data_IF_056602340338
#
_entry.id   IF_056602340338
#
_cell.length_a   1.000
_cell.length_b   1.000
_cell.length_c   1.000
_cell.angle_alpha   90.00
_cell.angle_beta   90.00
_cell.angle_gamma   90.00
#
_symmetry.space_group_name_H-M   'P 1'
#
loop_
_entity.id
_entity.type
_entity.pdbx_description
1 polymer ?
#
# COMPACT_ATOMS: atom_id res chain seq x y z
N UNK A 1 -62.40 40.40 -37.02
CA UNK A 1 -61.43 39.38 -38.17
C UNK A 1 -60.35 39.01 -37.27
N UNK A 2 -60.00 37.88 -36.74
CA UNK A 2 -59.19 37.46 -36.07
C UNK A 2 -57.46 36.77 -36.82
N UNK A 3 -56.37 37.03 -36.25
CA UNK A 3 -55.50 36.28 -37.09
C UNK A 3 -54.45 36.45 -36.91
N UNK A 4 -53.72 35.40 -35.53
CA UNK A 4 -52.27 34.39 -35.45
C UNK A 4 -51.30 35.14 -35.10
N UNK A 5 -51.02 35.78 -34.42
CA UNK A 5 -49.83 35.51 -33.23
C UNK A 5 -49.46 34.24 -32.69
N UNK A 6 -48.36 33.76 -33.19
CA UNK A 6 -47.90 32.37 -32.64
C UNK A 6 -47.14 31.07 -33.13
N UNK A 7 -45.60 31.79 -33.26
CA UNK A 7 -44.39 30.76 -33.56
C UNK A 7 -43.07 31.43 -34.03
N UNK A 8 -42.60 31.92 -33.15
CA UNK A 8 -41.13 31.80 -32.54
C UNK A 8 -40.55 31.63 -31.56
N UNK A 9 -41.60 30.75 -30.39
CA UNK A 9 -40.84 30.41 -29.14
C UNK A 9 -40.03 29.14 -29.54
N UNK A 10 -40.20 27.87 -30.08
CA UNK A 10 -39.88 26.78 -30.45
C UNK A 10 -38.71 26.05 -30.29
N UNK A 11 -37.85 27.29 -31.41
CA UNK A 11 -36.80 26.90 -31.99
C UNK A 11 -35.47 27.24 -31.20
N UNK A 12 -35.27 28.00 -29.65
CA UNK A 12 -34.21 27.84 -28.88
C UNK A 12 -34.10 27.31 -28.11
N UNK A 13 -35.83 26.07 -27.26
CA UNK A 13 -35.15 25.44 -27.01
C UNK A 13 -34.76 24.04 -26.84
N UNK A 14 -35.26 24.04 -28.33
CA UNK A 14 -34.70 22.52 -28.78
C UNK A 14 -32.97 22.93 -28.88
N UNK A 15 -32.17 23.25 -29.83
CA UNK A 15 -30.96 24.03 -29.69
C UNK A 15 -30.40 23.96 -28.25
N UNK A 16 -30.71 24.37 -27.05
CA UNK A 16 -30.26 24.34 -26.07
C UNK A 16 -30.33 22.77 -25.07
N UNK A 17 -31.52 22.24 -25.94
CA UNK A 17 -31.69 20.85 -25.29
C UNK A 17 -30.15 20.27 -25.69
N UNK A 18 -30.12 20.45 -26.80
CA UNK A 18 -29.38 19.57 -28.20
C UNK A 18 -27.62 19.58 -27.02
N UNK A 19 -27.68 21.05 -27.16
CA UNK A 19 -26.31 21.30 -26.22
C UNK A 19 -26.08 20.31 -25.30
N UNK A 20 -26.52 20.70 -24.20
CA UNK A 20 -26.85 20.05 -23.33
C UNK A 20 -26.55 18.53 -22.98
N UNK A 21 -27.60 17.83 -24.00
CA UNK A 21 -27.29 16.46 -24.17
C UNK A 21 -25.71 16.55 -25.11
N UNK A 22 -24.75 17.51 -25.91
CA UNK A 22 -23.79 16.91 -26.26
C UNK A 22 -22.35 17.18 -25.58
N UNK A 23 -22.98 18.27 -24.89
CA UNK A 23 -21.93 18.18 -22.95
C UNK A 23 -22.12 17.08 -22.08
N UNK A 24 -22.98 16.75 -22.28
CA UNK A 24 -23.74 15.34 -21.33
C UNK A 24 -22.90 14.18 -22.38
N UNK A 25 -23.01 14.01 -23.45
CA UNK A 25 -22.46 12.87 -24.04
C UNK A 25 -20.62 12.92 -24.18
N UNK A 26 -20.44 14.44 -24.23
CA UNK A 26 -18.75 14.93 -24.56
C UNK A 26 -18.20 14.27 -22.91
N UNK A 27 -19.21 14.60 -21.56
CA UNK A 27 -18.65 14.50 -20.42
C UNK A 27 -18.57 13.01 -19.85
N UNK A 28 -19.10 12.18 -20.66
CA UNK A 28 -19.61 10.71 -20.33
C UNK A 28 -18.68 10.13 -21.28
N UNK A 29 -17.99 10.29 -22.20
CA UNK A 29 -17.14 10.00 -22.72
C UNK A 29 -15.73 10.34 -23.01
N UNK A 30 -15.49 10.85 -21.58
CA UNK A 30 -14.10 11.66 -21.45
C UNK A 30 -13.82 10.65 -20.03
N UNK A 31 -15.00 9.71 -19.58
CA UNK A 31 -14.64 9.08 -18.60
C UNK A 31 -13.90 7.75 -19.22
N UNK A 32 -12.39 8.35 -18.81
CA UNK A 32 -11.31 6.95 -19.24
C UNK A 32 -12.20 6.21 -17.90
N UNK A 33 -12.75 4.73 -18.53
CA UNK A 33 -13.06 3.80 -17.34
C UNK A 33 -12.13 3.43 -16.81
N UNK A 34 -12.30 3.66 -15.50
CA UNK A 34 -10.96 3.40 -14.24
C UNK A 34 -11.10 1.65 -14.23
N UNK A 35 -10.44 0.71 -15.38
CA UNK A 35 -10.57 -0.53 -14.99
C UNK A 35 -10.04 -1.19 -14.17
N UNK A 36 -11.48 -0.45 -12.94
CA UNK A 36 -10.86 -1.25 -11.08
C UNK A 36 -11.70 -2.94 -11.93
N UNK A 37 -10.77 -3.67 -11.66
CA UNK A 37 -11.25 -5.39 -11.98
C UNK A 37 -12.35 -5.18 -10.75
N UNK A 38 -13.52 -5.51 -11.02
CA UNK A 38 -14.13 -5.52 -9.42
C UNK A 38 -14.24 -6.88 -9.36
N UNK A 39 -13.21 -7.68 -8.45
CA UNK A 39 -13.48 -8.63 -7.49
C UNK A 39 -12.62 -8.79 -6.04
N UNK A 40 -13.11 -8.06 -5.30
CA UNK A 40 -13.29 -8.29 -3.81
C UNK A 40 -14.70 -7.05 -3.47
N UNK A 41 -15.27 -7.48 -2.87
CA UNK A 41 -16.04 -6.68 -1.41
C UNK A 41 -15.22 -6.61 -0.41
N UNK A 42 -14.29 -5.39 -0.88
CA UNK A 42 -13.22 -5.06 0.53
C UNK A 42 -14.07 -4.63 2.01
N UNK A 43 -14.12 -5.02 3.09
CA UNK A 43 -14.91 -4.80 4.29
C UNK A 43 -14.95 -3.60 4.29
N UNK A 44 -14.08 -2.85 4.06
CA UNK A 44 -13.53 -1.24 4.39
C UNK A 44 -14.90 -0.80 3.42
N UNK A 45 -14.82 -0.99 2.18
CA UNK A 45 -16.05 -0.52 1.18
C UNK A 45 -16.94 -0.41 1.43
N UNK A 46 -17.03 -1.89 2.07
CA UNK A 46 -18.89 -2.48 2.33
C UNK A 46 -19.30 -1.56 3.81
N UNK A 47 -18.57 -1.40 4.45
CA UNK A 47 -18.89 -0.47 5.82
C UNK A 47 -19.58 0.83 5.40
N UNK A 48 -18.71 1.32 4.57
CA UNK A 48 -19.47 2.79 4.23
C UNK A 48 -20.45 3.10 3.40
N UNK A 49 -20.60 1.67 2.99
CA UNK A 49 -22.19 1.61 1.72
C UNK A 49 -23.17 0.90 3.20
N UNK A 50 -22.97 0.71 4.27
CA UNK A 50 -24.08 -0.12 5.23
C UNK A 50 -23.89 -1.52 5.66
N UNK A 51 -23.31 -2.22 4.47
CA UNK A 51 -22.81 -3.67 4.61
C UNK A 51 -22.07 -3.74 5.55
N UNK A 52 -21.90 -4.96 5.54
CA UNK A 52 -20.92 -5.68 6.80
C UNK A 52 -20.47 -7.16 6.00
N UNK A 53 -19.64 -6.66 5.22
CA UNK A 53 -18.86 -8.07 4.53
C UNK A 53 -17.58 -8.69 5.62
N UNK A 54 -17.76 -9.78 6.06
CA UNK A 54 -17.27 -10.67 7.36
C UNK A 54 -16.10 -10.94 6.29
N UNK A 55 -16.32 -11.54 4.81
CA UNK A 55 -15.01 -12.59 4.48
C UNK A 55 -13.85 -11.38 4.50
N UNK A 56 -12.81 -12.44 4.85
CA UNK A 56 -11.19 -11.61 4.67
C UNK A 56 -10.88 -11.26 5.88
N UNK A 57 -11.63 -10.80 7.35
CA UNK A 57 -11.76 -10.25 8.13
C UNK A 57 -12.27 -11.43 9.69
N UNK A 58 -13.08 -12.28 9.29
CA UNK A 58 -13.46 -12.72 10.25
C UNK A 58 -13.76 -14.38 9.61
N UNK A 59 -13.11 -15.16 10.23
CA UNK A 59 -12.18 -15.00 12.03
C UNK A 59 -10.69 -14.41 11.50
N UNK A 60 -10.14 -14.25 12.33
CA UNK A 60 -9.21 -13.37 11.80
C UNK A 60 -7.94 -14.36 11.33
N UNK A 61 -7.52 -13.75 10.17
CA UNK A 61 -6.35 -14.88 9.12
C UNK A 61 -5.59 -15.59 10.19
N UNK A 62 -5.25 -16.58 10.31
CA UNK A 62 -4.42 -17.46 10.89
C UNK A 62 -2.79 -17.87 10.12
N UNK A 63 -1.49 -17.16 10.89
CA UNK A 63 -0.33 -18.11 9.79
C UNK A 63 -0.09 -19.35 9.79
N UNK A 64 0.52 -20.09 8.63
CA UNK A 64 0.36 -21.65 8.58
C UNK A 64 1.77 -21.47 9.59
N UNK A 65 1.83 -23.60 10.20
CA UNK A 65 2.61 -23.98 10.89
C UNK A 65 4.22 -23.51 10.27
N UNK A 66 3.89 -23.83 8.83
CA UNK A 66 5.22 -23.35 8.14
C UNK A 66 6.22 -22.07 8.13
N UNK A 67 5.09 -21.01 8.31
CA UNK A 67 5.43 -20.11 8.06
C UNK A 67 5.88 -19.62 9.49
N UNK A 68 5.10 -19.87 10.37
CA UNK A 68 5.65 -19.82 12.15
C UNK A 68 7.00 -20.22 12.24
N UNK A 69 7.22 -21.34 11.91
CA UNK A 69 8.20 -22.08 11.97
C UNK A 69 10.13 -21.04 11.02
N UNK A 70 9.25 -20.71 10.05
CA UNK A 70 10.33 -19.40 9.39
C UNK A 70 10.58 -18.85 10.01
N UNK A 71 9.16 -17.84 11.05
CA UNK A 71 8.99 -16.91 11.32
C UNK A 71 10.58 -16.58 12.73
N UNK A 72 10.67 -17.91 13.28
CA UNK A 72 11.42 -18.31 14.46
C UNK A 72 12.46 -18.42 14.21
N UNK A 73 12.96 -18.89 12.93
CA UNK A 73 14.29 -18.72 12.76
C UNK A 73 15.13 -17.81 12.74
N UNK A 74 14.46 -16.66 12.02
CA UNK A 74 15.20 -15.07 11.79
C UNK A 74 14.69 -14.42 13.57
N UNK A 75 13.28 -14.35 14.10
CA UNK A 75 13.44 -13.26 15.30
C UNK A 75 14.58 -13.77 16.50
N UNK A 76 14.74 -14.89 17.18
CA UNK A 76 16.22 -15.25 17.94
C UNK A 76 17.13 -14.21 17.22
N UNK A 77 17.76 -14.80 16.28
CA UNK A 77 18.96 -13.88 15.73
C UNK A 77 19.39 -12.35 15.64
N UNK A 78 18.01 -12.04 14.98
CA UNK A 78 17.24 -10.35 15.21
C UNK A 78 17.65 -9.67 16.77
N UNK A 79 16.55 -10.36 17.46
CA UNK A 79 16.42 -9.93 18.29
C UNK A 79 17.76 -10.02 19.90
N UNK A 80 18.76 -11.08 19.50
CA UNK A 80 19.94 -10.43 19.88
C UNK A 80 20.46 -9.62 19.22
N UNK A 81 20.58 -9.69 18.23
CA UNK A 81 21.61 -8.45 17.10
C UNK A 81 20.83 -7.18 17.93
N UNK A 82 19.82 -6.47 17.85
CA UNK A 82 19.59 -5.37 18.63
C UNK A 82 19.36 -5.47 19.93
N UNK A 83 19.46 -5.67 21.01
CA UNK A 83 19.57 -6.40 22.63
C UNK A 83 21.21 -6.22 22.24
N UNK A 84 21.75 -6.91 21.96
CA UNK A 84 23.42 -6.80 22.00
C UNK A 84 24.37 -6.16 21.70
N UNK A 85 24.11 -5.98 20.59
CA UNK A 85 25.21 -5.30 19.86
C UNK A 85 24.58 -3.83 19.33
N UNK A 86 23.40 -3.62 19.13
CA UNK A 86 22.46 -2.23 18.71
C UNK A 86 22.91 -0.92 19.31
N UNK A 87 23.65 -0.06 19.63
CA UNK A 87 23.78 1.53 20.84
C UNK A 87 22.53 2.24 20.27
N UNK A 88 21.41 1.89 19.95
CA UNK A 88 20.69 3.44 19.62
C UNK A 88 20.45 4.67 20.22
N UNK A 89 21.25 4.96 21.21
CA UNK A 89 21.38 6.06 22.09
C UNK A 89 23.26 6.47 21.17
N UNK A 90 23.91 5.98 21.44
CA UNK A 90 25.18 6.50 20.34
C UNK A 90 24.47 6.65 18.67
N UNK A 91 23.27 5.84 18.15
CA UNK A 91 23.03 6.12 16.89
C UNK A 91 22.51 7.57 16.87
N UNK A 92 21.47 7.90 17.90
CA UNK A 92 21.16 8.81 18.18
C UNK A 92 21.81 10.43 18.32
N UNK A 93 22.92 10.14 19.08
CA UNK A 93 23.09 11.39 19.47
C UNK A 93 24.65 11.49 18.60
N UNK A 94 25.07 10.71 17.70
CA UNK A 94 25.69 10.75 16.96
C UNK A 94 25.10 11.59 15.28
N UNK A 95 23.90 10.99 15.35
CA UNK A 95 23.06 11.29 13.72
C UNK A 95 23.84 10.53 12.78
N UNK A 96 24.11 9.47 13.46
CA UNK A 96 24.39 8.32 12.51
C UNK A 96 24.55 6.70 12.34
N UNK A 97 24.10 5.67 11.78
CA UNK A 97 24.07 4.38 11.52
C UNK A 97 26.33 3.81 11.70
N UNK A 98 26.33 3.39 12.78
CA UNK A 98 28.15 3.05 12.88
C UNK A 98 28.09 1.86 11.49
N UNK A 99 28.78 1.87 10.73
CA UNK A 99 29.18 1.21 9.01
C UNK A 99 29.78 -0.39 9.64
N UNK A 100 29.66 -0.59 10.42
CA UNK A 100 30.11 -2.14 10.67
C UNK A 100 28.06 -2.23 11.25
N UNK A 101 27.15 -1.47 11.89
CA UNK A 101 25.78 -2.03 11.76
C UNK A 101 25.47 -2.16 10.89
N UNK A 102 25.53 -1.37 9.60
CA UNK A 102 25.37 -1.05 8.52
C UNK A 102 25.56 -2.57 7.73
N UNK A 103 26.50 -2.88 7.60
CA UNK A 103 27.45 -3.72 7.33
C UNK A 103 26.75 -5.37 7.39
N UNK A 104 26.51 -5.37 9.15
CA UNK A 104 25.71 -6.20 9.67
C UNK A 104 24.24 -6.61 9.02
N UNK A 105 23.56 -5.71 9.24
CA UNK A 105 22.32 -5.33 8.49
C UNK A 105 22.44 -5.94 7.23
N UNK A 106 23.25 -5.65 6.16
CA UNK A 106 23.45 -6.35 5.23
C UNK A 106 23.82 -7.43 4.76
N UNK A 107 24.87 -8.06 5.62
CA UNK A 107 24.56 -9.52 5.97
C UNK A 107 23.73 -10.16 5.89
N UNK A 108 22.67 -10.01 6.96
CA UNK A 108 21.51 -10.48 7.44
C UNK A 108 20.58 -10.26 6.78
N UNK A 109 20.94 -9.87 5.34
CA UNK A 109 19.95 -9.86 4.40
C UNK A 109 18.87 -8.69 4.65
N UNK A 110 18.67 -7.57 5.52
CA UNK A 110 17.64 -7.00 5.81
C UNK A 110 17.07 -5.57 5.06
N UNK A 111 17.88 -5.66 4.05
CA UNK A 111 17.65 -4.75 2.77
C UNK A 111 16.99 -5.16 1.65
N UNK A 112 16.87 -6.64 1.78
CA UNK A 112 16.25 -7.31 0.66
C UNK A 112 14.97 -7.95 1.25
N UNK A 113 14.29 -7.72 2.18
CA UNK A 113 13.20 -8.75 3.36
C UNK A 113 12.23 -9.18 2.22
N UNK A 114 12.00 -8.63 1.70
CA UNK A 114 10.56 -8.86 0.70
C UNK A 114 10.86 -9.31 -0.77
N UNK A 115 12.49 -9.14 -0.96
CA UNK A 115 12.92 -9.14 -2.42
C UNK A 115 13.03 -10.43 -2.77
N UNK A 116 12.93 -11.23 -3.82
CA UNK A 116 12.62 -12.61 -4.22
C UNK A 116 13.97 -13.13 -4.27
N UNK A 117 14.01 -14.55 -3.96
CA UNK A 117 15.22 -15.19 -3.61
C UNK A 117 16.20 -15.49 -5.32
N UNK A 118 15.51 -14.88 -6.07
CA UNK A 118 16.01 -15.50 -7.33
C UNK A 118 16.77 -13.96 -7.68
N UNK A 119 16.18 -12.93 -7.18
CA UNK A 119 17.60 -12.00 -7.33
C UNK A 119 18.11 -11.45 -5.64
N UNK A 120 18.42 -12.65 -4.95
CA UNK A 120 19.21 -12.24 -3.89
C UNK A 120 18.24 -11.65 -2.68
N UNK A 121 17.19 -11.58 -2.42
CA UNK A 121 16.87 -11.09 -1.41
C UNK A 121 16.46 -12.82 -0.31
N UNK A 122 15.49 -12.24 0.63
CA UNK A 122 14.86 -12.69 1.43
C UNK A 122 13.83 -13.61 1.49
N UNK A 123 12.51 -12.87 0.44
CA UNK A 123 11.33 -13.34 -0.34
C UNK A 123 10.66 -13.89 0.81
N UNK A 124 10.93 -12.70 1.86
CA UNK A 124 9.66 -13.14 3.10
C UNK A 124 8.00 -12.48 2.77
N UNK A 125 6.99 -13.28 3.41
CA UNK A 125 5.80 -12.71 3.07
C UNK A 125 5.65 -11.48 3.95
N UNK A 126 4.40 -10.95 3.81
CA UNK A 126 4.41 -9.52 4.40
C UNK A 126 4.15 -9.66 5.75
N UNK A 127 3.15 -11.01 6.54
CA UNK A 127 3.31 -11.12 7.88
C UNK A 127 4.41 -11.47 8.33
N UNK A 128 5.51 -11.81 7.68
CA UNK A 128 6.74 -12.08 7.86
C UNK A 128 7.70 -10.75 8.13
N UNK A 129 7.36 -9.93 7.02
CA UNK A 129 8.09 -8.58 7.30
C UNK A 129 7.43 -7.79 8.19
N UNK A 130 6.27 -7.88 8.52
CA UNK A 130 5.60 -7.45 9.70
C UNK A 130 6.06 -7.37 10.67
N UNK A 131 6.27 -9.12 11.39
CA UNK A 131 6.79 -9.27 12.31
C UNK A 131 8.51 -8.94 12.57
N UNK A 132 9.71 -9.11 11.32
CA UNK A 132 10.88 -8.62 11.74
C UNK A 132 10.48 -7.13 12.14
N UNK A 133 9.87 -6.64 11.11
CA UNK A 133 9.65 -4.97 11.41
C UNK A 133 9.16 -4.54 12.86
N UNK A 134 8.43 -5.25 13.69
CA UNK A 134 8.81 -4.98 14.93
C UNK A 134 9.67 -5.14 16.03
N UNK A 135 10.79 -6.10 15.58
CA UNK A 135 12.14 -6.00 16.31
C UNK A 135 13.09 -4.94 15.57
N UNK A 136 12.95 -4.80 14.00
CA UNK A 136 14.17 -3.95 13.68
C UNK A 136 13.64 -2.41 14.30
N UNK A 137 11.93 -2.68 14.88
CA UNK A 137 11.72 -1.03 15.30
C UNK A 137 12.28 -0.69 16.86
N UNK A 138 12.96 -1.58 17.45
CA UNK A 138 13.50 -1.66 18.60
C UNK A 138 14.77 -0.27 18.37
N UNK A 139 15.45 0.00 17.20
CA UNK A 139 15.95 1.32 16.95
C UNK A 139 15.17 2.10 15.63
N UNK A 140 14.93 3.01 15.85
CA UNK A 140 13.80 3.80 15.40
C UNK A 140 14.75 4.22 13.72
N UNK A 141 15.80 4.36 14.10
CA UNK A 141 16.70 5.40 12.92
C UNK A 141 17.16 4.42 11.68
N UNK A 142 17.33 2.78 12.29
CA UNK A 142 17.62 1.97 11.34
C UNK A 142 16.46 1.19 10.55
N UNK A 143 15.17 1.29 10.97
CA UNK A 143 14.04 0.80 11.18
C UNK A 143 13.40 2.36 9.84
N UNK A 144 13.55 3.13 10.00
CA UNK A 144 13.26 3.90 8.83
C UNK A 144 13.99 4.25 7.54
N UNK A 145 15.78 4.17 7.77
CA UNK A 145 16.41 3.63 6.71
C UNK A 145 16.24 1.98 5.61
N UNK A 146 15.69 1.28 6.57
CA UNK A 146 15.68 0.34 6.04
C UNK A 146 14.04 -0.02 5.31
N UNK A 147 13.29 1.03 6.01
CA UNK A 147 12.09 0.62 5.16
C UNK A 147 11.71 1.91 4.34
N UNK A 148 12.80 3.35 4.24
CA UNK A 148 12.70 4.14 3.16
C UNK A 148 13.44 3.77 1.98
N UNK A 149 14.68 2.42 2.53
CA UNK A 149 14.89 1.89 0.93
C UNK A 149 14.16 0.97 0.24
N UNK A 150 13.45 0.06 1.04
CA UNK A 150 12.66 -0.87 0.43
C UNK A 150 11.86 -0.68 -0.21
N UNK A 151 10.52 0.19 0.84
CA UNK A 151 9.19 0.90 0.30
C UNK A 151 9.27 1.97 -0.94
N UNK A 152 10.54 2.99 -0.38
CA UNK A 152 10.15 4.17 -1.70
C UNK A 152 12.46 3.50 -2.55
N UNK A 153 12.93 3.37 -2.19
CA UNK A 153 14.11 3.08 -2.72
C UNK A 153 14.03 1.84 -4.11
N UNK A 154 13.23 0.92 -3.25
CA UNK A 154 13.44 -0.13 -4.54
C UNK A 154 12.08 -0.50 -6.14
N UNK A 155 10.76 0.46 -5.33
CA UNK A 155 9.60 0.62 -5.88
C UNK A 155 9.72 0.87 -7.21
N UNK A 156 10.49 2.27 -7.69
CA UNK A 156 10.19 2.82 -9.19
C UNK A 156 10.90 2.51 -10.11
N UNK A 157 10.83 0.71 -10.41
CA UNK A 157 11.04 0.13 -12.14
C UNK A 157 9.60 -0.54 -12.06
#
# INVERSE_FOLDING_TARGET
>A
MSGCMLLSRGATAAAAAARASRVLREFTARRRPLHTSLQSCSFAKELFLGNIEQKGVFPFPEVSQHELSEINQFVGPLEKFFTEEVDSRKIDQEGKIPVDTLEKLKSLGLFGIQVPEEYGGLGLSNTMYARLGEIISLDASITVTLAAHQAIGLKWE
#
